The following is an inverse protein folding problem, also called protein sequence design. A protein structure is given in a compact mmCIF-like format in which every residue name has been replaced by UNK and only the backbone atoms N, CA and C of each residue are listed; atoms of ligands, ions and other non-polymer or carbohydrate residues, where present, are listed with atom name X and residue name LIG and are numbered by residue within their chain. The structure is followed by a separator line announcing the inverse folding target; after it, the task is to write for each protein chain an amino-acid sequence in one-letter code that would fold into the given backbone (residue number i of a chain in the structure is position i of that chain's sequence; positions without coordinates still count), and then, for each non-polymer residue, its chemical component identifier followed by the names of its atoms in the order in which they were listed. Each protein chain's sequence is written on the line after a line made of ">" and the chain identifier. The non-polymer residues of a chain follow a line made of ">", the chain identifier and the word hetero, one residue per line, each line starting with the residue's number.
data_IF_235658477164
#
_entry.id   IF_235658477164
#
_cell.length_a   1.000
_cell.length_b   1.000
_cell.length_c   1.000
_cell.angle_alpha   90.00
_cell.angle_beta   90.00
_cell.angle_gamma   90.00
#
_symmetry.space_group_name_H-M   'P 1'
#
loop_
_entity.id
_entity.type
_entity.pdbx_description
1 polymer ?
#
# COMPACT_ATOMS: atom_id res chain seq x y z
N UNK A 1 -45.97 -0.88 4.08
CA UNK A 1 -46.02 -2.34 4.96
C UNK A 1 -44.85 -2.70 4.49
N UNK A 2 -43.72 -2.55 5.55
CA UNK A 2 -42.36 -2.66 5.70
C UNK A 2 -41.96 -3.96 6.29
N UNK A 3 -42.07 -5.16 4.97
CA UNK A 3 -41.81 -6.77 5.68
C UNK A 3 -40.56 -6.46 6.58
N UNK A 4 -40.64 -7.05 7.77
CA UNK A 4 -39.87 -7.23 8.78
C UNK A 4 -39.80 -8.31 8.68
N UNK A 5 -38.06 -9.04 8.91
CA UNK A 5 -37.99 -10.24 9.20
C UNK A 5 -37.44 -10.55 9.85
N UNK A 6 -37.57 -11.83 10.74
CA UNK A 6 -36.60 -11.73 12.27
C UNK A 6 -35.57 -13.01 12.00
N UNK A 7 -34.13 -12.93 12.58
CA UNK A 7 -33.37 -14.28 12.78
C UNK A 7 -32.84 -13.80 14.15
N UNK A 8 -32.65 -14.29 14.66
CA UNK A 8 -31.80 -14.95 15.89
C UNK A 8 -32.46 -13.47 17.15
N UNK A 9 -33.29 -12.98 17.33
CA UNK A 9 -34.18 -12.48 18.20
C UNK A 9 -33.72 -11.17 17.15
N UNK A 10 -33.07 -10.62 16.29
CA UNK A 10 -32.52 -9.14 15.43
C UNK A 10 -33.92 -9.33 14.26
N UNK A 11 -34.56 -8.30 14.13
CA UNK A 11 -35.21 -7.88 13.38
C UNK A 11 -34.33 -6.96 12.03
N UNK A 12 -35.13 -7.23 10.90
CA UNK A 12 -34.80 -6.93 9.70
C UNK A 12 -35.56 -6.45 8.60
N UNK A 13 -35.00 -5.16 8.14
CA UNK A 13 -35.92 -4.54 6.79
C UNK A 13 -35.50 -4.83 5.22
N UNK A 14 -36.08 -4.96 4.11
CA UNK A 14 -35.53 -5.24 2.80
C UNK A 14 -35.18 -3.88 2.65
N UNK A 15 -33.73 -3.76 2.31
CA UNK A 15 -33.39 -2.50 1.06
C UNK A 15 -33.42 -2.80 -0.06
N UNK A 16 -32.89 -3.48 -0.19
CA UNK A 16 -32.30 -4.01 -2.21
C UNK A 16 -32.79 -5.22 -2.03
N UNK A 17 -32.91 -5.51 -4.00
CA UNK A 17 -33.38 -6.88 -3.92
C UNK A 17 -32.88 -7.06 -5.69
N UNK A 18 -31.97 -7.97 -6.25
CA UNK A 18 -31.78 -8.24 -7.29
C UNK A 18 -31.81 -9.58 -7.48
N UNK A 19 -31.63 -9.88 -9.22
CA UNK A 19 -31.37 -11.04 -9.79
C UNK A 19 -30.22 -11.94 -9.32
N UNK A 20 -29.27 -11.00 -9.14
CA UNK A 20 -28.10 -11.39 -9.45
C UNK A 20 -27.05 -11.06 -7.97
N UNK A 21 -26.61 -11.93 -7.53
CA UNK A 21 -25.77 -12.14 -5.99
C UNK A 21 -25.18 -10.85 -6.27
N UNK A 22 -23.76 -11.56 -7.10
CA UNK A 22 -22.44 -9.98 -7.05
C UNK A 22 -23.13 -8.79 -7.52
N UNK A 23 -24.07 -8.45 -7.72
CA UNK A 23 -24.45 -6.62 -7.32
C UNK A 23 -25.01 -6.53 -6.25
N UNK A 24 -25.92 -7.14 -5.38
CA UNK A 24 -25.62 -7.53 -4.05
C UNK A 24 -24.57 -7.12 -3.42
N UNK A 25 -23.99 -8.46 -3.39
CA UNK A 25 -22.10 -8.50 -2.63
C UNK A 25 -21.39 -7.09 -3.10
N UNK A 26 -21.54 -6.88 -4.31
CA UNK A 26 -20.87 -5.39 -4.21
C UNK A 26 -20.75 -4.18 -3.08
N UNK A 27 -22.44 -4.22 -3.03
CA UNK A 27 -22.83 -3.04 -1.85
C UNK A 27 -22.99 -3.13 -0.52
N UNK A 28 -22.98 -5.24 -0.29
CA UNK A 28 -22.98 -5.67 1.22
C UNK A 28 -21.96 -4.31 1.81
N UNK A 29 -20.31 -4.62 1.56
CA UNK A 29 -19.89 -3.33 2.53
C UNK A 29 -20.17 -2.28 3.11
N UNK A 30 -21.25 -1.62 2.33
CA UNK A 30 -21.60 -0.41 2.30
C UNK A 30 -22.66 -0.23 3.48
N UNK A 31 -22.92 -1.68 4.01
CA UNK A 31 -24.14 -1.71 5.09
C UNK A 31 -23.57 -1.87 6.31
N UNK A 32 -24.62 -2.03 7.12
CA UNK A 32 -23.86 -2.07 8.81
C UNK A 32 -23.77 -3.52 9.06
N UNK A 33 -23.25 -3.84 9.41
CA UNK A 33 -22.68 -4.99 10.14
C UNK A 33 -23.66 -5.96 10.76
N UNK A 34 -23.70 -7.28 10.13
CA UNK A 34 -24.95 -7.72 10.42
C UNK A 34 -25.76 -7.76 9.16
N UNK A 35 -26.00 -7.32 8.61
CA UNK A 35 -26.45 -6.99 7.27
C UNK A 35 -25.85 -8.38 6.03
N UNK A 36 -27.07 -8.98 5.49
CA UNK A 36 -26.95 -9.83 4.78
C UNK A 36 -27.57 -10.41 3.56
N UNK A 37 -27.22 -11.00 2.30
CA UNK A 37 -28.02 -11.51 1.40
C UNK A 37 -28.68 -12.60 1.11
N UNK A 38 -29.64 -13.28 1.22
CA UNK A 38 -30.44 -14.26 1.03
C UNK A 38 -31.42 -14.26 0.09
N UNK A 39 -31.79 -15.83 -0.82
CA UNK A 39 -32.22 -15.77 -1.73
C UNK A 39 -33.82 -16.06 -1.41
N UNK A 40 -34.25 -15.32 -2.15
CA UNK A 40 -36.31 -15.27 -1.41
C UNK A 40 -36.58 -16.50 -3.08
N UNK A 41 -37.19 -17.60 -2.71
CA UNK A 41 -37.81 -18.44 -3.80
C UNK A 41 -39.01 -18.06 -4.08
N UNK A 42 -39.63 -17.15 -3.43
CA UNK A 42 -41.11 -16.49 -3.42
C UNK A 42 -40.79 -15.05 -4.01
N UNK A 43 -39.78 -14.90 -4.07
CA UNK A 43 -39.62 -12.87 -4.37
C UNK A 43 -39.97 -12.06 -2.93
N UNK A 44 -39.94 -10.89 -3.25
CA UNK A 44 -40.43 -10.24 -2.49
C UNK A 44 -41.68 -9.37 -2.42
N UNK A 45 -42.67 -8.47 -1.77
CA UNK A 45 -43.40 -7.73 -2.31
C UNK A 45 -43.00 -6.98 -2.44
N UNK A 46 -43.56 -5.91 -2.85
CA UNK A 46 -43.02 -4.25 -2.98
C UNK A 46 -44.08 -3.65 -2.12
N UNK A 47 -44.15 -1.99 -2.23
CA UNK A 47 -44.99 -1.54 -1.61
C UNK A 47 -45.94 -0.97 -2.39
N UNK A 48 -45.87 -1.05 -3.52
CA UNK A 48 -46.89 -0.78 -4.67
C UNK A 48 -48.30 -2.67 -4.27
N UNK A 49 -47.66 -3.24 -3.58
CA UNK A 49 -48.50 -4.58 -3.36
C UNK A 49 -48.20 -5.61 -4.32
N UNK A 50 -47.57 -5.08 -5.30
CA UNK A 50 -46.61 -6.81 -6.23
C UNK A 50 -45.87 -7.25 -5.79
N UNK A 51 -45.37 -8.49 -6.35
CA UNK A 51 -44.48 -9.29 -6.06
C UNK A 51 -43.62 -9.46 -6.76
N UNK A 52 -42.22 -9.72 -6.91
CA UNK A 52 -40.89 -9.75 -7.98
C UNK A 52 -40.68 -11.59 -7.85
N UNK A 53 -40.50 -11.63 -8.71
CA UNK A 53 -39.56 -13.10 -9.05
C UNK A 53 -39.20 -13.52 -8.15
N UNK A 54 -38.44 -14.58 -8.02
CA UNK A 54 -37.27 -15.27 -7.13
C UNK A 54 -36.01 -14.32 -7.35
N UNK A 55 -35.70 -13.56 -6.57
CA UNK A 55 -34.69 -12.67 -6.11
C UNK A 55 -33.47 -13.25 -5.01
N UNK A 56 -32.15 -12.47 -5.35
CA UNK A 56 -31.41 -12.01 -4.13
C UNK A 56 -31.56 -11.05 -3.13
N UNK A 57 -32.04 -10.47 -2.22
CA UNK A 57 -32.57 -9.87 -1.08
C UNK A 57 -31.41 -9.34 0.03
N UNK A 58 -31.27 -8.38 0.01
CA UNK A 58 -30.54 -7.73 1.00
C UNK A 58 -31.25 -7.18 2.21
N UNK A 59 -30.85 -8.01 3.45
CA UNK A 59 -31.54 -7.76 4.39
C UNK A 59 -30.65 -7.16 5.43
N UNK A 60 -31.08 -5.67 5.91
CA UNK A 60 -30.66 -4.95 7.01
C UNK A 60 -31.05 -4.79 8.39
N UNK A 61 -30.50 -4.91 9.32
CA UNK A 61 -30.70 -5.10 10.82
C UNK A 61 -31.66 -3.75 10.95
N UNK A 62 -32.74 -3.89 11.50
CA UNK A 62 -33.64 -2.83 12.63
C UNK A 62 -33.33 -2.86 14.07
N UNK A 63 -32.92 -1.92 14.09
CA UNK A 63 -32.89 -0.83 15.81
C UNK A 63 -32.04 -1.47 16.81
N UNK A 64 -30.55 -2.00 15.86
CA UNK A 64 -29.51 -1.44 16.36
C UNK A 64 -29.04 0.13 16.31
N UNK A 65 -29.31 1.13 17.25
CA UNK A 65 -29.10 1.90 17.46
C UNK A 65 -27.29 1.81 18.09
N UNK A 66 -26.61 1.08 17.56
CA UNK A 66 -25.08 1.46 17.88
C UNK A 66 -24.81 2.11 16.43
N UNK A 67 -24.81 3.23 17.10
CA UNK A 67 -23.67 4.03 15.95
C UNK A 67 -22.50 3.52 15.18
N UNK A 68 -22.84 2.61 13.77
CA UNK A 68 -21.82 2.13 13.61
C UNK A 68 -20.44 3.16 13.59
N UNK A 69 -19.95 2.64 14.65
CA UNK A 69 -18.45 3.38 14.85
C UNK A 69 -17.64 3.13 14.03
N UNK A 70 -18.27 4.00 12.43
CA UNK A 70 -17.55 4.11 11.07
C UNK A 70 -15.53 4.21 11.01
N UNK A 71 -15.35 3.66 12.22
CA UNK A 71 -13.69 3.43 12.63
C UNK A 71 -13.22 2.18 11.77
N UNK A 72 -14.30 1.53 11.52
CA UNK A 72 -13.55 0.43 10.90
C UNK A 72 -13.93 -0.11 9.01
N UNK A 73 -15.36 0.68 8.95
CA UNK A 73 -15.76 0.92 7.70
C UNK A 73 -15.04 1.43 6.37
N UNK A 74 -14.03 2.43 6.81
CA UNK A 74 -13.07 3.94 6.38
C UNK A 74 -12.00 3.69 5.98
N UNK A 75 -11.42 2.45 6.16
CA UNK A 75 -10.08 2.33 6.33
C UNK A 75 -9.81 2.05 4.74
N UNK A 76 -9.45 2.94 3.81
CA UNK A 76 -9.34 3.12 2.39
C UNK A 76 -7.86 2.14 2.57
N UNK A 77 -7.16 1.32 1.62
CA UNK A 77 -6.10 0.95 1.47
C UNK A 77 -5.12 1.82 1.67
N UNK A 78 -3.69 1.52 2.81
CA UNK A 78 -2.62 2.48 2.70
C UNK A 78 -2.18 2.13 1.86
N UNK A 79 -2.08 3.97 0.86
CA UNK A 79 -1.63 3.91 0.08
C UNK A 79 -0.09 4.89 0.30
N UNK A 80 1.81 4.29 -0.10
CA UNK A 80 2.92 4.59 0.04
C UNK A 80 2.70 5.86 -0.43
N UNK A 81 2.93 7.10 0.36
CA UNK A 81 3.27 8.83 -0.03
C UNK A 81 1.67 9.53 -0.20
N UNK A 82 0.35 8.61 0.26
CA UNK A 82 -0.58 9.36 -0.07
C UNK A 82 -1.04 9.67 1.53
N UNK A 83 -1.84 11.12 2.03
CA UNK A 83 -2.10 10.60 3.20
C UNK A 83 -3.55 11.07 3.40
N UNK A 84 -5.14 10.30 3.75
CA UNK A 84 -5.89 11.16 4.29
C UNK A 84 -5.91 12.09 5.19
N UNK A 85 -6.82 12.96 4.99
CA UNK A 85 -6.73 14.47 5.81
C UNK A 85 -8.03 14.78 5.54
N UNK A 86 -8.92 14.41 7.38
CA UNK A 86 -9.83 14.49 7.39
C UNK A 86 -9.99 15.71 8.69
N UNK A 87 -10.35 16.77 8.05
CA UNK A 87 -10.47 17.97 9.82
C UNK A 87 -12.34 18.17 9.54
N UNK A 88 -12.50 17.80 11.14
CA UNK A 88 -14.16 18.10 10.78
C UNK A 88 -14.29 19.52 11.34
N UNK A 89 -13.35 20.52 11.58
CA UNK A 89 -13.39 21.76 12.31
C UNK A 89 -13.41 22.58 11.14
N UNK A 90 -12.11 22.56 10.40
CA UNK A 90 -11.94 23.10 8.56
C UNK A 90 -13.51 22.46 7.71
N UNK A 91 -14.26 21.68 7.62
CA UNK A 91 -14.82 20.84 6.65
C UNK A 91 -14.00 20.62 5.57
N UNK A 92 -12.55 20.22 5.68
CA UNK A 92 -11.37 20.00 4.63
C UNK A 92 -11.20 18.33 5.15
N UNK A 93 -11.90 17.96 4.03
CA UNK A 93 -11.53 16.21 3.36
C UNK A 93 -10.76 15.97 2.14
N UNK A 94 -9.90 15.01 2.36
CA UNK A 94 -9.50 14.73 1.37
C UNK A 94 -7.77 14.27 1.18
N UNK A 95 -7.04 14.11 0.44
CA UNK A 95 -5.73 13.17 0.18
C UNK A 95 -4.56 14.32 0.04
N UNK A 96 -3.36 14.13 0.97
CA UNK A 96 -2.69 14.71 0.61
C UNK A 96 -1.26 13.85 0.13
N UNK A 97 -1.06 14.17 -0.95
CA UNK A 97 -0.04 13.27 -1.57
C UNK A 97 1.59 13.99 -1.66
N UNK A 98 2.64 13.53 -1.34
CA UNK A 98 3.75 13.75 -0.95
C UNK A 98 5.02 12.69 -1.43
N UNK A 99 5.47 12.95 -2.66
CA UNK A 99 6.54 12.52 -3.48
C UNK A 99 7.66 12.83 -3.31
N UNK A 100 8.86 12.21 -2.65
CA UNK A 100 10.14 13.24 -2.51
C UNK A 100 11.11 12.47 -3.49
N UNK A 101 11.87 12.34 -4.17
CA UNK A 101 13.25 11.91 -4.92
C UNK A 101 14.07 12.68 -4.94
N UNK A 102 15.82 12.27 -4.79
CA UNK A 102 16.81 13.23 -4.67
C UNK A 102 16.69 14.60 -4.52
N UNK A 103 16.04 14.64 -3.04
CA UNK A 103 16.13 16.39 -2.82
C UNK A 103 14.95 17.09 -3.67
N UNK A 104 13.97 16.38 -4.80
CA UNK A 104 13.24 17.04 -5.17
C UNK A 104 11.51 16.57 -4.71
N UNK A 105 10.55 17.81 -4.39
CA UNK A 105 9.36 17.47 -3.85
C UNK A 105 8.36 17.56 -4.62
N UNK A 106 7.29 16.65 -5.03
CA UNK A 106 6.07 17.00 -5.31
C UNK A 106 5.06 16.92 -4.59
N UNK A 107 4.23 17.65 -4.32
CA UNK A 107 2.80 17.42 -3.36
C UNK A 107 1.88 18.30 -3.87
N UNK A 108 0.76 17.61 -3.68
CA UNK A 108 -0.52 18.04 -4.11
C UNK A 108 -1.57 17.98 -2.83
N UNK A 109 -2.56 18.28 -3.00
CA UNK A 109 -3.77 18.01 -1.95
C UNK A 109 -5.19 17.25 -3.03
N UNK A 110 -5.68 16.36 -2.83
CA UNK A 110 -6.99 16.30 -3.35
C UNK A 110 -8.04 16.56 -2.26
N UNK A 111 -9.05 17.32 -2.88
CA UNK A 111 -10.27 17.28 -2.02
C UNK A 111 -11.60 16.61 -2.26
N UNK A 112 -11.96 16.19 -1.47
CA UNK A 112 -13.54 15.10 -2.29
C UNK A 112 -14.18 15.61 -2.56
N UNK A 113 -14.88 17.14 -2.19
CA UNK A 113 -15.95 18.08 -2.87
C UNK A 113 -15.66 18.21 -4.41
N UNK A 114 -13.97 18.17 -4.81
CA UNK A 114 -13.48 18.26 -6.05
C UNK A 114 -13.90 17.51 -6.98
N UNK A 115 -13.30 16.14 -6.31
CA UNK A 115 -13.23 14.72 -7.43
C UNK A 115 -14.20 14.03 -7.17
N UNK A 116 -15.56 14.42 -6.59
CA UNK A 116 -17.01 13.46 -6.73
C UNK A 116 -16.97 12.35 -5.65
N UNK A 117 -16.16 12.86 -4.14
CA UNK A 117 -16.25 12.39 -2.79
C UNK A 117 -14.90 11.58 -2.65
N UNK A 118 -15.10 10.54 -1.57
CA UNK A 118 -13.48 9.98 -1.50
C UNK A 118 -12.88 9.01 -2.41
N UNK A 119 -13.92 8.52 -3.05
CA UNK A 119 -12.82 7.37 -4.29
C UNK A 119 -12.24 8.26 -5.05
N UNK A 120 -13.35 9.07 -5.68
CA UNK A 120 -12.26 9.93 -6.12
C UNK A 120 -11.43 10.94 -6.50
N UNK A 121 -11.60 11.38 -5.13
CA UNK A 121 -10.04 11.85 -4.88
C UNK A 121 -8.75 10.80 -4.37
N UNK A 122 -9.35 10.21 -4.02
CA UNK A 122 -7.82 8.83 -4.06
C UNK A 122 -7.80 8.49 -5.33
N UNK A 123 -8.31 8.21 -5.99
CA UNK A 123 -8.39 7.91 -7.56
C UNK A 123 -7.35 8.74 -8.36
N UNK A 124 -7.95 10.13 -8.26
CA UNK A 124 -7.01 11.25 -8.63
C UNK A 124 -5.26 11.72 -8.01
N UNK A 125 -5.46 11.24 -6.29
CA UNK A 125 -4.05 11.17 -5.49
C UNK A 125 -2.91 9.89 -6.24
N UNK A 126 -3.64 8.76 -6.60
CA UNK A 126 -2.83 7.86 -7.33
C UNK A 126 -2.58 7.91 -8.53
N UNK A 127 -3.20 8.71 -9.31
CA UNK A 127 -2.74 9.02 -10.98
C UNK A 127 -1.87 10.69 -10.32
N UNK A 128 -1.71 11.02 -9.76
CA UNK A 128 -0.69 12.45 -9.46
C UNK A 128 0.42 11.51 -9.07
N UNK A 129 0.80 10.65 -8.02
CA UNK A 129 1.33 9.86 -7.46
C UNK A 129 2.52 8.92 -8.29
N UNK A 130 1.66 8.68 -9.40
CA UNK A 130 2.35 7.77 -10.39
C UNK A 130 2.90 8.96 -11.40
N UNK A 131 2.28 9.66 -11.90
CA UNK A 131 2.99 10.62 -12.84
C UNK A 131 4.38 11.48 -12.05
N UNK A 132 3.95 12.02 -10.97
CA UNK A 132 5.41 11.98 -9.80
C UNK A 132 6.16 11.58 -9.87
N UNK A 133 6.30 9.63 -10.27
CA UNK A 133 7.27 8.98 -9.63
C UNK A 133 7.86 9.12 -11.05
N UNK A 134 7.16 8.93 -12.34
CA UNK A 134 7.52 8.88 -13.48
C UNK A 134 8.27 10.33 -13.87
N UNK A 135 7.91 11.31 -13.26
CA UNK A 135 8.73 12.31 -13.49
C UNK A 135 9.92 12.48 -13.13
N UNK A 136 10.10 11.81 -11.57
CA UNK A 136 11.38 12.36 -10.71
C UNK A 136 12.13 11.25 -10.97
N UNK A 137 11.57 10.22 -12.08
CA UNK A 137 12.40 8.61 -12.27
C UNK A 137 12.45 7.85 -10.88
N UNK A 138 12.14 8.19 -9.76
CA UNK A 138 12.30 7.40 -8.76
C UNK A 138 11.56 5.96 -8.71
N UNK A 139 12.25 4.78 -8.40
CA UNK A 139 11.82 3.74 -8.53
C UNK A 139 10.69 3.05 -7.68
N UNK A 140 9.88 2.15 -8.66
CA UNK A 140 8.03 1.59 -8.00
C UNK A 140 8.69 0.72 -6.84
N UNK A 141 9.09 0.95 -5.63
CA UNK A 141 9.35 -0.18 -5.34
C UNK A 141 8.29 0.41 -3.92
N UNK A 142 7.76 -0.85 -2.36
CA UNK A 142 7.27 -1.13 -1.75
C UNK A 142 8.48 -0.78 -0.52
N UNK A 143 9.65 -1.02 -0.91
CA UNK A 143 10.74 -0.79 0.08
C UNK A 143 11.44 0.52 0.09
N UNK A 144 11.96 1.39 1.37
CA UNK A 144 12.02 2.31 1.45
C UNK A 144 13.54 2.94 0.80
N UNK A 145 13.49 3.42 -0.32
CA UNK A 145 14.29 3.96 -0.75
C UNK A 145 15.05 5.44 -0.47
N UNK A 146 16.22 6.14 -0.18
CA UNK A 146 16.96 6.53 0.16
C UNK A 146 17.75 7.47 -1.08
N UNK A 147 16.95 8.51 -1.69
CA UNK A 147 17.77 9.77 -2.82
C UNK A 147 18.50 10.53 -2.72
N UNK A 148 18.37 10.89 -1.90
CA UNK A 148 19.83 11.95 -1.00
C UNK A 148 19.97 12.03 0.40
N UNK A 149 21.41 11.53 0.87
CA UNK A 149 21.44 11.25 1.67
C UNK A 149 22.81 12.12 2.21
N UNK A 150 22.78 12.72 3.59
CA UNK A 150 24.53 13.31 4.05
C UNK A 150 25.86 12.35 4.03
N UNK A 151 26.46 12.58 3.03
CA UNK A 151 27.64 11.63 3.20
C UNK A 151 28.65 12.47 2.61
N UNK A 152 30.17 11.76 3.04
CA UNK A 152 31.59 12.64 3.19
C UNK A 152 32.01 12.46 1.55
N UNK A 153 31.42 11.80 0.87
CA UNK A 153 31.86 10.98 -0.26
C UNK A 153 30.81 11.27 -1.73
N UNK A 154 29.64 12.37 -1.16
CA UNK A 154 28.75 12.26 -2.25
C UNK A 154 27.99 10.96 -2.37
N UNK A 155 28.33 9.83 -2.25
CA UNK A 155 27.38 8.49 -2.53
C UNK A 155 26.95 8.11 -1.16
N UNK A 156 25.57 7.79 -1.69
CA UNK A 156 24.42 7.42 -0.75
C UNK A 156 24.94 5.49 0.01
N UNK A 157 25.22 5.65 1.47
CA UNK A 157 25.81 4.50 2.08
C UNK A 157 27.30 4.10 1.79
N UNK A 158 28.02 4.90 1.49
CA UNK A 158 29.41 4.68 1.19
C UNK A 158 30.26 5.86 2.28
N UNK A 159 30.56 5.40 2.73
CA UNK A 159 32.10 6.21 4.31
C UNK A 159 32.82 6.62 4.04
N UNK A 160 33.99 7.65 3.64
CA UNK A 160 35.04 7.38 4.11
C UNK A 160 35.61 7.19 5.56
N UNK A 161 36.49 6.64 6.21
CA UNK A 161 36.62 6.71 7.35
C UNK A 161 38.37 5.95 7.38
N UNK A 162 38.59 6.07 8.78
CA UNK A 162 40.08 5.48 9.08
C UNK A 162 39.36 4.30 9.77
N UNK A 163 39.87 3.36 9.66
CA UNK A 163 39.71 1.74 10.42
C UNK A 163 40.93 1.01 10.63
N UNK A 164 41.44 0.98 11.73
CA UNK A 164 42.74 0.29 12.30
C UNK A 164 43.78 1.43 11.45
N UNK A 165 43.64 2.38 11.24
CA UNK A 165 44.91 3.09 10.93
C UNK A 165 45.10 3.72 9.71
N UNK A 166 44.07 2.78 8.61
CA UNK A 166 44.02 2.99 7.56
C UNK A 166 42.90 4.03 6.42
N UNK A 167 43.21 4.66 5.76
CA UNK A 167 42.13 4.98 5.14
C UNK A 167 40.98 3.88 4.22
N UNK A 168 39.79 3.86 4.56
CA UNK A 168 38.50 3.19 3.51
C UNK A 168 38.14 3.53 3.11
N UNK A 169 36.96 3.16 2.17
CA UNK A 169 35.50 3.49 2.34
C UNK A 169 35.17 1.93 2.58
N UNK A 170 34.25 2.68 3.14
CA UNK A 170 33.05 2.24 3.90
C UNK A 170 31.79 1.97 3.45
N UNK A 171 31.40 0.59 2.70
CA UNK A 171 29.99 0.35 1.97
C UNK A 171 28.90 -0.28 2.69
N UNK A 172 27.55 -0.06 3.18
CA UNK A 172 26.81 -0.61 3.57
C UNK A 172 25.81 -0.81 3.08
N UNK A 173 24.43 -1.83 3.22
CA UNK A 173 23.57 -2.58 2.61
C UNK A 173 22.64 -3.38 2.99
N UNK A 174 21.13 -3.45 3.13
CA UNK A 174 20.48 -4.27 3.78
C UNK A 174 20.29 -5.23 2.60
N UNK A 175 20.50 -6.48 3.05
CA UNK A 175 20.22 -7.71 2.41
C UNK A 175 18.78 -7.95 3.38
N UNK A 176 17.82 -8.35 3.04
CA UNK A 176 16.61 -8.65 3.57
C UNK A 176 16.58 -7.78 4.99
N UNK A 177 16.90 -9.02 5.94
CA UNK A 177 16.37 -7.97 7.57
C UNK A 177 17.83 -8.20 7.88
N UNK A 178 19.51 -8.50 7.64
CA UNK A 178 20.39 -7.97 7.99
C UNK A 178 20.86 -7.28 6.84
N UNK A 179 22.16 -6.37 8.11
CA UNK A 179 23.15 -5.16 7.43
C UNK A 179 24.36 -5.63 6.95
N UNK A 180 24.75 -5.80 5.54
CA UNK A 180 25.50 -6.23 4.98
C UNK A 180 26.65 -4.70 5.15
N UNK A 181 27.92 -5.15 4.78
CA UNK A 181 29.36 -3.66 4.38
C UNK A 181 30.21 -4.34 4.19
N UNK A 182 31.13 -3.43 3.24
CA UNK A 182 31.88 -4.10 2.72
C UNK A 182 33.01 -2.75 2.61
N UNK A 183 34.47 -2.80 3.17
CA UNK A 183 35.25 -1.95 3.20
C UNK A 183 36.62 -2.00 1.90
N UNK A 184 37.06 -0.94 1.30
CA UNK A 184 37.97 -0.69 0.18
C UNK A 184 38.87 0.24 1.00
N UNK A 185 40.62 -0.17 1.04
CA UNK A 185 41.58 -0.17 1.10
C UNK A 185 42.23 1.47 0.45
N UNK A 186 42.31 2.51 0.86
CA UNK A 186 42.92 3.72 -0.24
C UNK A 186 44.08 3.31 -0.95
N UNK A 187 45.26 2.73 0.48
CA UNK A 187 46.43 2.64 -0.11
C UNK A 187 46.87 1.45 -0.39
N UNK A 188 45.72 -0.19 -1.01
CA UNK A 188 45.75 -0.86 -1.91
C UNK A 188 45.51 -0.26 -3.43
N UNK A 189 44.15 -0.12 -3.15
CA UNK A 189 43.65 0.30 -4.86
C UNK A 189 43.92 1.76 -5.49
N UNK A 190 44.04 2.77 -4.75
CA UNK A 190 44.38 4.11 -4.49
C UNK A 190 42.80 4.82 -5.04
N UNK A 191 42.79 5.99 -4.29
CA UNK A 191 41.40 6.54 -3.85
C UNK A 191 40.45 6.64 -4.72
N UNK A 192 40.66 6.95 -6.25
CA UNK A 192 39.63 6.59 -7.63
C UNK A 192 39.29 5.32 -7.58
N UNK A 193 40.05 4.34 -7.27
CA UNK A 193 39.86 2.98 -7.66
C UNK A 193 38.58 2.15 -6.41
N UNK A 194 39.53 2.80 -5.36
CA UNK A 194 38.44 2.35 -3.78
C UNK A 194 37.37 2.85 -3.98
N UNK A 195 37.24 4.16 -4.45
CA UNK A 195 35.65 4.95 -4.18
C UNK A 195 34.77 3.73 -5.40
N UNK A 196 35.30 3.80 -7.08
CA UNK A 196 34.69 3.04 -7.62
C UNK A 196 34.15 1.88 -7.11
N UNK A 197 35.56 0.88 -6.66
CA UNK A 197 34.27 -0.18 -5.83
C UNK A 197 33.33 -0.56 -5.06
N UNK A 198 33.96 0.74 -4.39
CA UNK A 198 32.41 1.08 -3.05
C UNK A 198 31.43 1.25 -3.66
N UNK A 199 31.28 2.15 -5.41
CA UNK A 199 30.40 2.27 -6.01
C UNK A 199 29.94 1.19 -6.21
N UNK A 200 30.32 0.14 -7.01
CA UNK A 200 30.15 -0.76 -7.29
C UNK A 200 29.33 -1.91 -6.51
N UNK A 201 30.09 -1.87 -5.69
CA UNK A 201 29.20 -3.38 -4.16
C UNK A 201 27.90 -2.49 -3.92
N UNK A 202 27.88 -0.86 -3.25
CA UNK A 202 26.78 -0.38 -3.03
C UNK A 202 25.69 -0.39 -3.94
N UNK A 203 25.46 -0.41 -5.49
CA UNK A 203 24.80 -0.35 -6.75
C UNK A 203 24.62 -2.17 -6.77
N UNK A 204 24.97 -2.60 -6.51
CA UNK A 204 25.16 -4.60 -6.88
C UNK A 204 24.50 -4.48 -5.28
N UNK A 205 24.14 -4.43 -4.12
CA UNK A 205 23.65 -4.52 -3.08
C UNK A 205 22.05 -4.13 -2.97
N UNK A 206 22.04 -2.74 -3.71
CA UNK A 206 20.50 -2.40 -3.69
C UNK A 206 20.01 -2.70 -4.64
N UNK A 207 20.74 -3.28 -5.70
CA UNK A 207 19.74 -4.11 -6.98
C UNK A 207 19.49 -5.29 -6.46
N UNK A 208 19.97 -6.21 -5.59
CA UNK A 208 19.68 -7.47 -5.26
C UNK A 208 18.57 -7.06 -3.89
N UNK A 209 18.69 -6.01 -3.13
CA UNK A 209 17.44 -5.66 -1.82
C UNK A 209 16.42 -5.49 -3.25
N UNK A 210 16.09 -4.35 -3.68
CA UNK A 210 15.14 -3.96 -4.41
C UNK A 210 14.39 -4.72 -5.89
N UNK A 211 15.06 -5.90 -6.26
CA UNK A 211 14.77 -7.08 -7.22
C UNK A 211 14.80 -7.98 -6.73
N UNK A 212 15.58 -8.60 -5.83
CA UNK A 212 16.07 -9.95 -4.93
C UNK A 212 16.90 -10.80 -5.86
N UNK A 213 17.66 -11.60 -5.51
CA UNK A 213 18.32 -12.89 -6.51
C UNK A 213 17.65 -13.33 -7.13
N UNK A 214 17.67 -13.58 -8.30
CA UNK A 214 17.33 -15.05 -8.88
C UNK A 214 17.90 -15.68 -7.37
N UNK A 215 16.65 -17.03 -7.29
CA UNK A 215 17.11 -17.85 -6.12
C UNK A 215 18.59 -18.47 -6.83
N UNK A 216 19.54 -18.67 -6.49
CA UNK A 216 20.44 -18.99 -6.57
C UNK A 216 20.35 -20.48 -6.63
N UNK A 217 20.61 -21.24 -7.88
CA UNK A 217 20.41 -22.56 -8.34
C UNK A 217 21.22 -23.25 -7.20
N UNK A 218 20.30 -24.24 -6.71
CA UNK A 218 21.02 -25.44 -5.81
C UNK A 218 22.63 -25.38 -5.98
N UNK A 219 23.12 -25.13 -4.74
CA UNK A 219 24.70 -25.79 -4.48
C UNK A 219 25.10 -26.98 -4.58
N UNK A 220 25.67 -26.61 -6.31
CA UNK A 220 26.42 -27.64 -6.95
C UNK A 220 27.58 -28.03 -6.39
N UNK A 221 27.84 -28.49 -5.30
CA UNK A 221 29.28 -29.46 -5.13
C UNK A 221 29.50 -29.81 -3.66
N UNK A 222 28.57 -31.25 -2.88
CA UNK A 222 29.29 -32.12 -2.60
C UNK A 222 29.89 -33.08 -3.00
N UNK A 223 31.50 -33.03 -3.18
CA UNK A 223 32.41 -33.62 -3.99
C UNK A 223 31.95 -35.14 -3.18
N UNK A 224 31.66 -35.99 -3.88
CA UNK A 224 32.14 -37.52 -3.28
C UNK A 224 32.97 -37.61 -2.51
N UNK A 225 33.38 -38.86 -1.80
CA UNK A 225 34.01 -39.10 -0.71
C UNK A 225 34.97 -39.93 -1.07
N UNK A 226 36.47 -39.74 -1.61
CA UNK A 226 37.48 -40.17 -2.51
C UNK A 226 37.64 -42.07 -1.39
N UNK A 227 37.91 -42.58 -2.48
CA UNK A 227 37.83 -44.31 -1.86
C UNK A 227 39.17 -44.20 -1.43
#
# INVERSE_FOLDING_TARGET
>A
MTMTYRRNGVRYHIERYHLNQAILEAVLPTYPPGSFIAWEVQGVRLPDGRRTEPCFVLYVPIGTDTPVTTRQAQRVPKHKNIVRIDDQERQMHGYLVRVQWQGKVRKDWFADVKYGGRLGALDAAICFKEAAYSELGKPRTDQQVIGKGRTNTGHIGITRRIKSGKEVFEVFWTEGKKRRSASFGIKEYGERKALQLAIAARRQGEHQRLFGLPESPPSAATQPPKA
#
